data_IF_368089248962
#
_entry.id   IF_368089248962
#
_cell.length_a   1.000
_cell.length_b   1.000
_cell.length_c   1.000
_cell.angle_alpha   90.00
_cell.angle_beta   90.00
_cell.angle_gamma   90.00
#
_symmetry.space_group_name_H-M   'P 1'
#
loop_
_entity.id
_entity.type
_entity.pdbx_description
1 polymer ?
#
# COMPACT_ATOMS: atom_id res chain seq x y z
N UNK A 1 17.76 12.37 -11.43
CA UNK A 1 16.92 11.54 -11.97
C UNK A 1 16.10 11.43 -11.46
N UNK A 2 16.19 10.22 -10.17
CA UNK A 2 15.56 9.10 -10.07
C UNK A 2 14.88 10.55 -8.72
N UNK A 3 15.52 10.98 -8.11
CA UNK A 3 14.75 12.13 -6.92
C UNK A 3 13.81 13.09 -7.77
N UNK A 4 13.64 13.29 -8.85
CA UNK A 4 13.16 14.30 -10.02
C UNK A 4 11.49 13.21 -9.90
N UNK A 5 11.55 11.97 -10.43
CA UNK A 5 10.99 11.06 -10.80
C UNK A 5 9.93 10.91 -9.18
N UNK A 6 10.73 10.46 -8.22
CA UNK A 6 9.75 10.21 -7.04
C UNK A 6 9.43 11.28 -6.51
N UNK A 7 10.15 12.24 -6.45
CA UNK A 7 9.49 13.39 -5.47
C UNK A 7 8.84 14.35 -6.28
N UNK A 8 8.78 14.69 -7.66
CA UNK A 8 8.53 15.69 -8.21
C UNK A 8 7.15 15.35 -10.20
N UNK A 9 7.10 13.91 -10.08
CA UNK A 9 6.22 13.25 -11.26
C UNK A 9 5.23 12.21 -10.72
N UNK A 10 3.99 12.31 -11.49
CA UNK A 10 3.19 11.17 -10.97
C UNK A 10 2.50 11.14 -12.23
N UNK A 11 3.26 10.10 -13.25
CA UNK A 11 2.63 10.03 -14.90
C UNK A 11 3.18 8.57 -15.57
N UNK A 12 2.30 7.97 -16.13
CA UNK A 12 1.96 7.05 -16.71
C UNK A 12 3.33 7.09 -17.98
N UNK A 13 3.35 8.30 -18.32
CA UNK A 13 4.61 8.46 -19.51
C UNK A 13 5.88 9.46 -18.85
N UNK A 14 6.67 9.82 -19.73
CA UNK A 14 7.89 10.74 -19.39
C UNK A 14 7.79 12.11 -19.62
N UNK A 15 6.59 12.65 -19.93
CA UNK A 15 6.02 13.89 -20.41
C UNK A 15 6.81 14.95 -19.40
N UNK A 16 6.44 14.67 -18.34
CA UNK A 16 6.41 15.66 -17.07
C UNK A 16 8.14 15.61 -16.54
N UNK A 17 7.83 14.46 -16.51
CA UNK A 17 9.80 14.62 -16.39
C UNK A 17 11.01 14.91 -17.44
N UNK A 18 10.12 15.04 -18.40
CA UNK A 18 11.61 15.59 -19.74
C UNK A 18 11.14 17.44 -19.47
N UNK A 19 9.92 17.33 -18.74
CA UNK A 19 9.83 19.34 -18.66
C UNK A 19 10.63 19.68 -17.39
N UNK A 20 10.72 18.69 -16.60
CA UNK A 20 11.57 18.69 -15.27
C UNK A 20 12.86 18.92 -15.56
N UNK A 21 13.47 18.45 -16.08
CA UNK A 21 14.75 17.67 -16.95
C UNK A 21 15.08 18.96 -17.37
N UNK A 22 14.26 19.54 -18.38
CA UNK A 22 14.32 21.35 -18.97
C UNK A 22 14.83 22.11 -18.20
N UNK A 23 14.10 22.30 -17.83
CA UNK A 23 14.06 23.30 -16.46
C UNK A 23 15.38 23.23 -15.96
N UNK A 24 15.68 21.63 -15.22
CA UNK A 24 17.36 21.31 -14.79
C UNK A 24 18.25 21.77 -15.36
N UNK A 25 18.12 21.29 -16.54
CA UNK A 25 19.37 21.50 -17.35
C UNK A 25 19.30 23.00 -17.38
N UNK A 26 18.33 24.02 -18.22
CA UNK A 26 18.29 25.41 -18.43
C UNK A 26 19.04 26.09 -17.08
N UNK A 27 18.71 25.79 -16.19
CA UNK A 27 19.19 26.26 -14.81
C UNK A 27 21.17 26.08 -14.57
N UNK A 28 21.43 24.99 -15.01
CA UNK A 28 23.68 24.30 -15.21
C UNK A 28 23.61 25.10 -15.59
N UNK A 29 23.07 25.60 -16.98
CA UNK A 29 23.88 26.05 -18.18
C UNK A 29 23.85 27.58 -17.67
N UNK A 30 22.88 28.40 -17.50
CA UNK A 30 22.78 29.91 -16.93
C UNK A 30 24.29 29.87 -15.73
N UNK A 31 23.48 29.21 -15.00
CA UNK A 31 24.48 29.28 -13.50
C UNK A 31 26.10 28.71 -13.68
N UNK A 32 26.08 28.33 -14.85
CA UNK A 32 27.62 27.27 -15.02
C UNK A 32 27.66 26.39 -14.10
N UNK A 33 26.64 25.44 -13.65
CA UNK A 33 27.03 24.36 -12.83
C UNK A 33 27.52 23.07 -13.73
N UNK A 34 27.94 22.29 -13.21
CA UNK A 34 27.86 21.02 -14.03
C UNK A 34 27.27 20.02 -12.83
N UNK A 35 26.90 20.06 -11.51
CA UNK A 35 26.55 19.07 -11.09
C UNK A 35 25.64 19.57 -9.91
N UNK A 36 24.50 19.20 -9.79
CA UNK A 36 23.45 19.50 -8.84
C UNK A 36 23.67 18.49 -7.86
N UNK A 37 23.31 18.57 -6.28
CA UNK A 37 22.57 17.63 -5.30
C UNK A 37 21.28 17.57 -5.31
N UNK A 38 20.42 17.15 -4.44
CA UNK A 38 19.61 16.92 -3.83
C UNK A 38 18.67 18.21 -3.61
N UNK A 39 19.42 18.98 -2.87
CA UNK A 39 19.29 20.55 -2.31
C UNK A 39 18.39 21.50 -3.83
N UNK A 40 19.59 21.36 -4.22
CA UNK A 40 19.28 21.86 -5.39
C UNK A 40 18.13 22.26 -6.54
N UNK A 41 17.52 20.28 -6.44
CA UNK A 41 16.13 20.57 -7.03
C UNK A 41 15.43 21.05 -6.39
N UNK A 42 15.29 21.20 -4.83
CA UNK A 42 14.16 22.16 -4.17
C UNK A 42 14.44 23.70 -4.68
N UNK A 43 15.44 24.48 -5.05
CA UNK A 43 15.47 25.93 -5.29
C UNK A 43 15.01 25.72 -7.14
N UNK A 44 15.11 24.84 -7.95
CA UNK A 44 14.86 24.63 -9.32
C UNK A 44 13.63 24.19 -9.60
N UNK A 45 12.96 23.28 -8.79
CA UNK A 45 11.76 22.83 -8.78
C UNK A 45 10.58 23.28 -8.08
N UNK A 46 11.05 23.84 -7.09
CA UNK A 46 10.54 23.96 -5.75
C UNK A 46 10.54 22.90 -4.72
N UNK A 47 9.29 22.88 -3.59
CA UNK A 47 8.97 22.07 -2.54
C UNK A 47 8.67 20.60 -3.36
N UNK A 48 8.92 19.08 -2.84
CA UNK A 48 8.38 18.20 -3.45
C UNK A 48 7.20 18.29 -3.25
N UNK A 49 6.70 17.40 -3.89
CA UNK A 49 5.25 17.55 -4.68
C UNK A 49 4.50 16.33 -3.69
N UNK A 50 5.52 15.31 -4.09
CA UNK A 50 4.98 13.64 -3.07
C UNK A 50 6.41 13.59 -2.61
N UNK A 51 6.20 13.52 -0.68
CA UNK A 51 6.82 12.94 0.38
C UNK A 51 6.11 11.42 0.70
N UNK A 52 7.26 10.45 0.86
CA UNK A 52 6.73 9.53 0.99
C UNK A 52 6.55 9.38 2.74
N UNK A 53 5.38 9.15 3.32
CA UNK A 53 5.17 8.83 4.63
C UNK A 53 6.28 8.42 5.46
N UNK A 54 6.73 9.14 6.70
CA UNK A 54 7.28 8.34 7.98
C UNK A 54 6.75 6.93 7.82
N UNK A 55 7.93 5.87 7.81
CA UNK A 55 7.69 4.19 7.89
C UNK A 55 7.64 4.19 9.60
N UNK A 56 6.43 4.31 9.93
CA UNK A 56 5.95 4.08 11.28
C UNK A 56 4.95 3.34 11.57
N UNK A 57 5.38 2.10 12.52
CA UNK A 57 4.59 0.77 12.81
C UNK A 57 3.56 1.68 14.26
N UNK A 58 2.39 1.06 13.26
CA UNK A 58 0.76 1.62 14.11
C UNK A 58 0.30 0.42 14.83
N UNK A 59 -0.26 0.49 15.83
CA UNK A 59 -1.58 -0.81 15.97
C UNK A 59 -2.33 -0.13 15.46
N UNK A 60 -3.28 -1.27 14.46
CA UNK A 60 -4.04 -0.69 13.43
C UNK A 60 -3.55 -0.68 12.17
N UNK A 61 -2.61 -0.39 11.64
CA UNK A 61 -2.29 0.43 10.59
C UNK A 61 -1.50 -0.20 9.46
N UNK A 62 -1.91 -0.68 8.14
CA UNK A 62 -1.20 -1.69 7.32
C UNK A 62 -1.18 -1.00 5.86
N UNK A 63 -0.10 -1.75 5.70
CA UNK A 63 0.21 -0.95 3.92
C UNK A 63 -0.76 -2.26 3.15
N UNK A 64 -1.05 -1.26 1.97
CA UNK A 64 -1.59 -2.16 0.94
C UNK A 64 -1.39 -1.53 -0.50
N UNK A 65 -1.84 -2.20 -1.74
CA UNK A 65 -1.23 -1.46 -2.81
C UNK A 65 -2.52 -1.34 -4.15
N UNK A 66 -2.53 -0.16 -4.30
CA UNK A 66 -4.16 0.01 -5.23
C UNK A 66 -3.24 0.22 -6.62
N UNK A 67 -3.84 0.15 -7.49
CA UNK A 67 -3.12 0.47 -9.10
C UNK A 67 -4.33 1.38 -9.41
N UNK A 68 -3.93 2.56 -10.09
CA UNK A 68 -4.28 3.55 -10.74
C UNK A 68 -4.27 3.83 -12.19
N UNK A 69 -4.48 5.04 -13.17
CA UNK A 69 -4.16 5.08 -14.48
C UNK A 69 -3.09 5.47 -14.71
N UNK A 70 -2.27 5.78 -13.40
CA UNK A 70 -0.92 6.28 -13.38
C UNK A 70 0.42 5.16 -12.88
N UNK A 71 -0.66 3.92 -12.87
CA UNK A 71 0.59 2.69 -12.01
C UNK A 71 0.25 2.94 -10.76
N UNK A 72 0.57 1.72 -10.10
CA UNK A 72 1.09 1.61 -8.40
C UNK A 72 0.82 2.58 -7.36
N UNK A 73 0.31 2.31 -6.67
CA UNK A 73 0.19 3.35 -5.12
C UNK A 73 -0.04 2.98 -4.20
N UNK A 74 0.56 3.02 -3.08
CA UNK A 74 0.98 2.87 -1.52
C UNK A 74 -0.20 3.65 -0.84
N UNK A 75 -1.01 2.78 -0.37
CA UNK A 75 -2.10 2.74 0.93
C UNK A 75 -1.94 2.61 1.98
N UNK A 76 -2.79 2.56 2.71
CA UNK A 76 -2.53 2.31 3.89
C UNK A 76 -4.23 2.71 4.41
N UNK A 77 -4.17 1.32 5.35
CA UNK A 77 -5.62 0.77 6.06
C UNK A 77 -5.32 1.74 7.49
N UNK A 78 -6.53 1.70 8.51
CA UNK A 78 -6.16 2.06 9.60
C UNK A 78 -6.80 2.18 10.13
N UNK A 79 -7.07 1.33 11.12
CA UNK A 79 -8.56 0.64 12.22
C UNK A 79 -8.49 1.01 13.50
N UNK A 80 -9.33 1.52 13.84
CA UNK A 80 -9.68 2.33 15.27
C UNK A 80 -10.95 2.19 15.92
N UNK A 81 -11.01 1.73 17.52
CA UNK A 81 -12.64 2.13 17.65
C UNK A 81 -13.18 2.65 17.78
N UNK A 82 -14.41 2.82 17.90
CA UNK A 82 -15.18 4.30 18.03
C UNK A 82 -16.50 3.76 19.33
N UNK A 83 -16.93 4.97 19.68
CA UNK A 83 -17.84 4.62 20.92
C UNK A 83 -19.22 4.53 20.11
N UNK A 84 -19.97 4.41 19.06
CA UNK A 84 -21.03 4.86 18.33
C UNK A 84 -21.50 3.79 18.28
N UNK A 85 -20.89 2.44 18.46
CA UNK A 85 -21.31 1.10 17.80
C UNK A 85 -21.76 0.99 16.13
N UNK A 86 -20.93 1.98 15.51
CA UNK A 86 -21.00 1.88 14.27
C UNK A 86 -19.88 1.50 13.04
N UNK A 87 -20.14 0.93 11.79
CA UNK A 87 -18.79 1.21 11.20
C UNK A 87 -19.00 2.33 10.42
N UNK A 88 -17.54 3.36 10.12
CA UNK A 88 -17.52 4.91 9.51
C UNK A 88 -16.15 4.00 8.33
N UNK A 89 -16.52 4.16 7.59
CA UNK A 89 -15.26 4.23 6.41
C UNK A 89 -15.19 5.54 6.02
N UNK A 90 -13.93 5.77 5.89
CA UNK A 90 -13.20 6.92 5.62
C UNK A 90 -12.03 7.25 4.39
N UNK A 91 -11.68 7.82 3.53
CA UNK A 91 -10.65 7.89 2.40
C UNK A 91 -10.77 8.09 0.99
N UNK A 92 -11.84 8.58 0.49
CA UNK A 92 -12.92 8.59 -1.12
C UNK A 92 -12.97 7.12 -1.61
N UNK A 93 -13.20 6.57 -0.70
CA UNK A 93 -13.80 4.94 -0.73
C UNK A 93 -14.61 4.27 -1.82
N UNK A 94 -14.46 3.65 -3.00
CA UNK A 94 -15.88 3.15 -4.16
C UNK A 94 -16.74 2.47 -3.53
N UNK A 95 -17.35 1.48 -4.12
CA UNK A 95 -18.95 0.97 -3.80
C UNK A 95 -18.00 -0.79 -3.70
N UNK A 96 -17.18 -1.38 -4.84
CA UNK A 96 -16.02 -2.10 -4.36
C UNK A 96 -15.24 -2.30 -3.36
N UNK A 97 -14.74 -1.36 -2.86
CA UNK A 97 -13.74 -1.50 -1.43
C UNK A 97 -15.29 -1.85 -0.45
N UNK A 98 -16.20 -1.02 -0.41
CA UNK A 98 -16.67 -1.12 0.38
C UNK A 98 -17.14 -2.25 0.70
N UNK A 99 -17.65 -3.19 -0.77
CA UNK A 99 -18.27 -4.21 -0.48
C UNK A 99 -17.00 -5.47 -0.12
N UNK A 100 -15.67 -5.20 -0.35
CA UNK A 100 -14.66 -5.35 0.32
C UNK A 100 -14.35 -5.56 1.94
N UNK A 101 -14.94 -4.33 2.02
CA UNK A 101 -15.48 -4.62 3.55
C UNK A 101 -15.72 -5.05 4.46
N UNK A 102 -16.93 -4.67 4.06
CA UNK A 102 -18.49 -5.71 4.47
C UNK A 102 -17.95 -7.11 4.41
N UNK A 103 -17.60 -7.75 3.31
CA UNK A 103 -16.88 -9.58 3.03
C UNK A 103 -16.12 -9.91 4.34
N UNK A 104 -14.79 -8.64 4.64
CA UNK A 104 -13.84 -8.82 5.41
C UNK A 104 -14.33 -8.88 7.03
N UNK A 105 -15.52 -8.03 7.00
CA UNK A 105 -16.22 -7.99 8.84
C UNK A 105 -17.32 -9.68 8.96
N UNK A 106 -17.49 -9.50 7.46
CA UNK A 106 -18.00 -11.32 7.74
C UNK A 106 -17.24 -12.04 8.38
N UNK A 107 -16.42 -12.29 7.39
CA UNK A 107 -15.06 -13.47 7.69
C UNK A 107 -14.81 -13.36 9.32
N UNK A 108 -14.43 -12.11 9.60
CA UNK A 108 -13.47 -12.09 10.98
C UNK A 108 -14.73 -12.49 11.83
N UNK A 109 -16.02 -12.13 11.63
CA UNK A 109 -17.12 -12.52 12.63
C UNK A 109 -17.45 -13.87 12.65
N UNK A 110 -17.62 -14.75 11.32
CA UNK A 110 -17.53 -15.82 11.19
C UNK A 110 -16.43 -16.98 11.94
N UNK A 111 -15.51 -16.47 12.12
CA UNK A 111 -14.09 -16.64 13.12
C UNK A 111 -14.09 -16.47 14.38
N UNK A 112 -15.21 -15.74 14.58
CA UNK A 112 -15.63 -15.35 16.16
C UNK A 112 -14.31 -14.62 16.73
N UNK A 113 -13.99 -13.75 15.61
CA UNK A 113 -12.79 -12.64 16.11
C UNK A 113 -13.26 -11.23 16.01
N UNK A 114 -14.69 -11.25 15.54
CA UNK A 114 -14.42 -9.58 15.68
C UNK A 114 -16.20 -9.52 16.15
N UNK A 115 -16.21 -8.92 17.71
CA UNK A 115 -17.50 -8.55 18.14
C UNK A 115 -17.93 -6.72 18.22
N UNK A 116 -18.62 -6.49 17.20
CA UNK A 116 -18.95 -5.32 16.91
C UNK A 116 -20.12 -4.80 17.86
N UNK A 117 -20.69 -5.42 18.72
CA UNK A 117 -21.53 -5.31 19.54
C UNK A 117 -21.33 -4.04 20.40
N UNK A 118 -20.07 -4.38 21.35
CA UNK A 118 -19.32 -3.45 22.14
C UNK A 118 -18.08 -2.61 22.16
N UNK A 119 -18.20 -2.24 20.75
CA UNK A 119 -17.51 -1.45 20.03
C UNK A 119 -18.00 -0.86 18.32
N UNK A 120 -17.88 0.11 18.23
CA UNK A 120 -17.74 0.58 16.55
C UNK A 120 -16.03 0.10 15.78
N UNK A 121 -16.26 0.82 14.60
CA UNK A 121 -14.90 0.52 14.42
C UNK A 121 -14.86 1.56 13.03
N UNK A 122 -14.00 2.79 13.32
CA UNK A 122 -13.15 3.20 11.84
C UNK A 122 -12.22 2.96 11.13
N UNK A 123 -12.51 2.90 9.68
CA UNK A 123 -11.82 2.44 8.74
C UNK A 123 -11.26 3.50 7.98
N UNK A 124 -9.92 3.87 7.91
CA UNK A 124 -9.51 4.91 7.28
C UNK A 124 -8.59 4.21 6.17
N UNK A 125 -8.76 5.06 4.70
CA UNK A 125 -8.31 4.86 3.45
C UNK A 125 -7.01 5.98 3.71
N UNK A 126 -5.86 6.02 3.40
CA UNK A 126 -4.92 6.88 3.27
C UNK A 126 -3.98 6.68 2.18
N UNK A 127 -3.71 7.90 1.42
CA UNK A 127 -2.57 7.81 0.86
C UNK A 127 -2.77 7.67 -0.95
N UNK A 128 -3.76 8.19 -1.39
CA UNK A 128 -4.44 8.79 -2.75
C UNK A 128 -5.25 9.52 -2.38
N UNK A 129 -5.20 10.69 -3.00
CA UNK A 129 -6.37 11.73 -3.84
C UNK A 129 -7.14 11.21 -4.80
N UNK A 130 -7.12 9.90 -5.27
CA UNK A 130 -8.13 9.20 -6.07
C UNK A 130 -8.82 8.60 -5.54
N UNK A 131 -10.66 8.42 -6.28
CA UNK A 131 -11.06 7.19 -5.37
C UNK A 131 -10.11 6.00 -5.51
N UNK A 132 -10.02 5.15 -4.19
CA UNK A 132 -9.67 3.59 -4.06
C UNK A 132 -10.53 3.13 -4.59
N UNK A 133 -10.91 1.82 -5.19
CA UNK A 133 -12.00 0.98 -5.48
C UNK A 133 -11.42 -0.13 -5.80
N UNK A 134 -11.96 -1.17 -5.15
CA UNK A 134 -10.92 -3.10 -5.75
C UNK A 134 -10.82 -3.13 -4.59
N UNK A 135 -11.18 -4.53 -4.18
CA UNK A 135 -11.05 -5.72 -3.38
C UNK A 135 -9.40 -6.43 -2.89
N UNK A 136 -8.07 -5.92 -3.81
CA UNK A 136 -7.09 -6.72 -3.45
C UNK A 136 -6.65 -5.94 -2.26
N UNK A 137 -7.29 -5.48 -1.41
CA UNK A 137 -6.66 -4.81 -0.20
C UNK A 137 -7.15 -5.49 0.76
N UNK A 138 -7.85 -6.58 0.80
CA UNK A 138 -9.15 -6.71 1.56
C UNK A 138 -8.19 -7.86 2.54
N UNK A 139 -7.15 -8.61 1.96
CA UNK A 139 -5.94 -9.13 3.23
C UNK A 139 -5.44 -8.47 4.19
N UNK A 140 -4.69 -7.08 3.93
CA UNK A 140 -4.60 -5.51 4.63
C UNK A 140 -5.96 -4.76 5.92
N UNK A 141 -6.89 -5.13 4.83
CA UNK A 141 -8.21 -4.59 5.86
C UNK A 141 -8.47 -5.38 7.44
N UNK A 142 -8.32 -7.10 6.71
CA UNK A 142 -8.66 -7.70 7.95
C UNK A 142 -6.77 -7.58 8.69
N UNK A 143 -5.98 -7.71 8.33
CA UNK A 143 -4.67 -7.92 9.64
C UNK A 143 -4.57 -6.49 9.81
N UNK A 144 -5.56 -4.93 9.65
CA UNK A 144 -5.83 -4.07 10.12
C UNK A 144 -6.39 -4.33 11.36
N UNK A 145 -7.65 -4.64 10.89
CA UNK A 145 -8.61 -4.69 12.46
C UNK A 145 -8.03 -5.91 13.09
N UNK A 146 -7.68 -6.92 12.75
CA UNK A 146 -6.53 -7.86 14.00
C UNK A 146 -5.17 -7.61 14.87
N UNK A 147 -4.86 -6.47 13.70
CA UNK A 147 -3.99 -5.12 14.95
C UNK A 147 -4.08 -4.30 15.83
N UNK A 148 -5.51 -4.56 15.47
CA UNK A 148 -5.97 -3.32 16.66
C UNK A 148 -7.04 -4.51 17.48
N UNK A 149 -7.32 -5.65 17.37
CA UNK A 149 -7.91 -6.79 18.16
C UNK A 149 -6.63 -6.98 19.28
N UNK A 150 -5.71 -7.43 18.64
CA UNK A 150 -4.84 -7.76 19.30
C UNK A 150 -3.36 -7.06 20.05
N UNK A 151 -3.96 -5.72 20.00
CA UNK A 151 -2.74 -4.35 20.22
C UNK A 151 -1.68 -4.77 19.39
N UNK A 152 -1.14 -5.59 18.84
CA UNK A 152 0.01 -5.61 17.84
C UNK A 152 0.43 -4.61 16.32
N UNK A 153 1.34 -4.15 16.62
CA UNK A 153 2.00 -3.19 15.47
C UNK A 153 1.91 -4.17 14.31
N UNK A 154 2.15 -4.04 13.35
CA UNK A 154 2.68 -4.73 12.07
C UNK A 154 3.74 -3.81 11.16
N UNK A 155 4.59 -4.39 10.75
CA UNK A 155 6.17 -3.34 10.59
C UNK A 155 5.49 -2.97 9.31
N UNK A 156 5.71 -1.76 9.07
CA UNK A 156 6.04 -0.83 8.08
C UNK A 156 6.73 -1.04 6.60
N UNK A 157 7.59 -2.23 6.74
CA UNK A 157 8.34 -2.61 5.80
C UNK A 157 7.93 -4.06 4.86
N UNK A 158 6.02 -3.93 5.76
CA UNK A 158 5.45 -5.19 5.36
C UNK A 158 4.22 -4.41 4.14
N UNK A 159 3.92 -4.99 3.41
CA UNK A 159 2.56 -4.95 2.66
C UNK A 159 1.67 -5.77 2.16
N UNK A 160 0.26 -6.02 2.14
CA UNK A 160 -0.48 -6.88 2.26
C UNK A 160 -1.18 -7.14 1.03
N UNK A 161 -1.73 -8.19 0.14
CA UNK A 161 -1.76 -7.83 -1.51
C UNK A 161 -3.04 -9.44 -1.67
N UNK A 162 -4.01 -9.04 -1.65
CA UNK A 162 -5.31 -10.36 -1.88
C UNK A 162 -6.41 -9.55 -1.62
N UNK A 163 -7.28 -10.18 -2.35
CA UNK A 163 -8.56 -10.56 -2.26
C UNK A 163 -8.98 -11.67 -0.92
N UNK A 164 -10.14 -11.56 -0.60
CA UNK A 164 -10.39 -12.67 0.53
C UNK A 164 -11.83 -13.19 0.09
N UNK A 165 -12.18 -14.68 0.43
CA UNK A 165 -13.46 -14.85 0.83
C UNK A 165 -13.76 -15.10 1.85
N UNK A 166 -15.24 -15.41 2.37
CA UNK A 166 -15.91 -15.85 3.56
C UNK A 166 -15.22 -17.30 4.26
N UNK A 167 -14.51 -17.72 4.00
CA UNK A 167 -13.75 -18.99 4.13
C UNK A 167 -12.07 -18.47 4.48
N UNK A 168 -11.78 -17.51 4.19
CA UNK A 168 -10.29 -17.24 4.20
C UNK A 168 -9.54 -16.91 3.02
N UNK A 169 -10.08 -17.65 2.09
CA UNK A 169 -8.88 -18.09 1.03
C UNK A 169 -8.39 -16.92 0.53
N UNK A 170 -7.48 -16.67 -0.13
CA UNK A 170 -6.93 -15.70 -0.24
C UNK A 170 -6.68 -16.01 -2.03
N UNK A 171 -7.58 -14.78 -2.72
CA UNK A 171 -7.98 -14.81 -4.29
C UNK A 171 -7.01 -13.86 -4.98
N UNK A 172 -6.56 -14.34 -6.09
CA UNK A 172 -5.32 -14.25 -7.48
C UNK A 172 -5.93 -11.98 -7.06
N UNK A 173 -5.18 -12.17 -7.41
CA UNK A 173 -5.14 -10.27 -8.49
C UNK A 173 -4.14 -10.00 -9.58
N UNK A 174 -4.99 -9.01 -10.07
CA UNK A 174 -4.68 -8.34 -11.54
C UNK A 174 -3.63 -7.52 -10.97
N UNK A 175 -2.46 -7.40 -12.01
CA UNK A 175 -1.74 -6.14 -12.29
C UNK A 175 -0.26 -6.24 -10.73
N UNK A 176 -0.03 -7.61 -10.90
CA UNK A 176 0.92 -7.74 -9.64
C UNK A 176 2.09 -7.15 -10.31
N UNK A 177 2.64 -7.06 -10.95
CA UNK A 177 4.09 -6.66 -11.43
C UNK A 177 3.84 -4.63 -10.74
N UNK A 178 2.83 -4.26 -11.04
CA UNK A 178 3.13 -2.68 -10.91
C UNK A 178 2.83 -2.62 -9.20
N UNK A 179 1.98 -3.43 -8.54
CA UNK A 179 1.91 -3.06 -7.06
C UNK A 179 3.24 -3.36 -6.83
N UNK A 180 4.39 -4.60 -7.00
CA UNK A 180 5.80 -5.27 -6.41
C UNK A 180 6.19 -3.92 -6.93
N UNK A 181 6.55 -3.30 -8.22
CA UNK A 181 7.46 -2.33 -7.98
C UNK A 181 7.12 -1.10 -7.12
N UNK A 182 5.79 -0.54 -7.14
CA UNK A 182 5.50 0.58 -6.54
C UNK A 182 5.63 0.41 -4.86
N UNK A 183 5.81 -0.82 -4.73
CA UNK A 183 6.09 -1.54 -2.83
C UNK A 183 7.70 -1.60 -2.67
N UNK A 184 8.35 -1.92 -3.85
CA UNK A 184 9.32 -1.89 -3.94
C UNK A 184 10.37 -0.73 -3.63
N UNK A 185 9.55 0.31 -4.94
CA UNK A 185 10.12 1.82 -4.44
C UNK A 185 9.76 2.61 -3.27
N UNK A 186 8.53 2.31 -2.84
CA UNK A 186 8.37 2.49 -1.70
C UNK A 186 8.90 2.30 -0.36
N UNK A 187 10.44 1.05 -0.65
CA UNK A 187 10.97 0.69 0.32
C UNK A 187 10.26 -0.44 0.96
N UNK A 188 9.18 -0.85 0.84
CA UNK A 188 8.64 -2.57 1.31
C UNK A 188 9.50 -3.35 0.90
N UNK A 189 9.89 -4.29 1.86
CA UNK A 189 10.76 -5.45 1.59
C UNK A 189 10.36 -6.74 1.88
N UNK A 190 9.23 -6.71 2.50
CA UNK A 190 8.20 -8.18 2.14
C UNK A 190 6.70 -7.65 2.06
N UNK A 191 6.66 -9.07 1.08
CA UNK A 191 4.82 -8.60 0.81
C UNK A 191 4.60 -9.81 0.49
N UNK A 192 3.45 -10.13 1.64
CA UNK A 192 2.21 -11.35 1.47
C UNK A 192 1.12 -11.02 -0.10
N UNK A 193 1.49 -12.40 -0.46
CA UNK A 193 0.96 -11.89 -1.92
C UNK A 193 -0.36 -13.36 -2.43
N UNK A 194 -1.03 -13.65 -3.15
CA UNK A 194 -2.27 -14.65 -3.37
C UNK A 194 -1.33 -15.77 -3.98
N UNK A 195 -1.58 -17.12 -3.54
CA UNK A 195 -0.52 -18.38 -4.48
C UNK A 195 -0.79 -18.42 -5.80
N UNK A 196 -2.03 -17.79 -6.05
CA UNK A 196 -2.42 -17.90 -7.40
C UNK A 196 -1.78 -16.87 -8.39
N UNK A 197 -1.19 -16.03 -7.56
CA UNK A 197 0.16 -15.39 -8.50
C UNK A 197 1.26 -15.38 -8.70
N UNK A 198 1.62 -16.81 -8.34
CA UNK A 198 2.98 -17.32 -8.31
C UNK A 198 3.55 -17.24 -9.77
N UNK A 199 2.99 -17.46 -10.45
CA UNK A 199 3.23 -17.71 -12.02
C UNK A 199 3.15 -15.76 -12.75
N UNK A 200 2.68 -14.95 -12.29
CA UNK A 200 3.14 -13.61 -12.47
C UNK A 200 4.41 -12.82 -11.89
N UNK A 201 4.98 -13.60 -11.33
CA UNK A 201 6.18 -13.52 -10.87
C UNK A 201 7.37 -13.48 -11.98
N UNK A 202 6.80 -14.28 -12.99
CA UNK A 202 8.18 -14.09 -14.25
C UNK A 202 8.04 -13.01 -14.64
N UNK A 203 7.17 -12.01 -14.97
CA UNK A 203 7.58 -10.80 -15.27
C UNK A 203 8.37 -9.93 -14.44
N UNK A 204 8.46 -9.81 -13.21
CA UNK A 204 9.21 -9.16 -12.54
C UNK A 204 10.67 -8.96 -13.04
N UNK A 205 11.29 -7.62 -12.39
CA UNK A 205 12.73 -7.51 -12.22
C UNK A 205 13.38 -8.69 -11.79
N UNK A 206 14.49 -9.00 -12.03
CA UNK A 206 15.29 -10.20 -11.43
C UNK A 206 16.07 -9.49 -10.16
N UNK A 207 15.91 -7.96 -9.76
CA UNK A 207 16.88 -7.26 -8.84
C UNK A 207 15.68 -7.36 -7.70
N UNK A 208 14.54 -6.96 -8.02
CA UNK A 208 13.44 -6.78 -7.17
C UNK A 208 13.12 -8.65 -6.86
N UNK A 209 13.47 -9.55 -7.28
CA UNK A 209 13.26 -10.94 -6.78
C UNK A 209 14.58 -10.84 -5.66
N UNK A 210 15.34 -10.65 -6.09
CA UNK A 210 16.54 -10.90 -5.08
C UNK A 210 16.55 -9.63 -3.89
N UNK A 211 15.71 -8.43 -3.68
CA UNK A 211 15.83 -7.90 -2.51
C UNK A 211 14.59 -8.03 -2.17
N UNK A 212 13.59 -8.69 -2.27
CA UNK A 212 12.15 -8.60 -1.51
C UNK A 212 11.84 -9.88 -1.46
N UNK A 213 11.30 -10.46 -0.15
CA UNK A 213 10.33 -11.19 0.36
C UNK A 213 9.22 -11.63 -0.03
N UNK A 214 8.80 -12.40 -1.54
CA UNK A 214 7.50 -12.25 -1.62
C UNK A 214 6.73 -13.82 -0.50
N UNK A 215 6.12 -13.43 -0.52
CA UNK A 215 5.59 -14.69 0.50
C UNK A 215 4.17 -15.16 -0.16
N UNK A 216 4.00 -16.29 -0.60
CA UNK A 216 2.94 -16.73 -1.28
C UNK A 216 2.20 -17.40 -0.06
N UNK A 217 0.64 -16.83 0.01
CA UNK A 217 -0.35 -17.67 0.82
C UNK A 217 -1.67 -17.79 0.28
N UNK A 218 -2.05 -18.55 0.71
CA UNK A 218 -3.45 -19.67 -0.10
C UNK A 218 -4.35 -18.79 1.05
N UNK A 219 -4.49 -19.44 2.25
CA UNK A 219 -5.48 -18.32 3.29
C UNK A 219 -5.05 -17.61 4.04
N UNK A 220 -5.91 -17.02 4.75
CA UNK A 220 -5.14 -15.89 6.37
C UNK A 220 -4.83 -16.24 7.16
N UNK A 221 -5.34 -17.38 7.41
CA UNK A 221 -4.66 -18.13 9.00
C UNK A 221 -3.28 -18.39 8.55
N UNK A 222 -2.61 -18.54 7.45
CA UNK A 222 -1.12 -18.73 7.36
C UNK A 222 -0.40 -17.30 8.01
N UNK A 223 -1.18 -16.12 7.03
CA UNK A 223 -0.48 -14.57 7.69
C UNK A 223 -1.01 -14.43 8.92
N UNK A 224 -2.21 -14.96 9.53
CA UNK A 224 -2.42 -14.82 11.44
C UNK A 224 -1.38 -15.41 11.76
N UNK A 225 -1.01 -16.59 11.17
CA UNK A 225 0.10 -17.26 12.04
C UNK A 225 1.58 -16.80 12.08
N UNK A 226 2.00 -16.08 11.20
CA UNK A 226 3.41 -15.43 10.96
C UNK A 226 3.30 -14.04 11.64
N UNK A 227 2.29 -13.25 11.30
CA UNK A 227 1.53 -11.93 11.90
C UNK A 227 1.66 -11.60 13.36
N UNK A 228 1.02 -12.81 13.97
CA UNK A 228 0.21 -12.44 15.06
C UNK A 228 0.64 -13.88 16.05
N UNK A 229 1.69 -14.64 15.88
CA UNK A 229 2.43 -14.92 16.79
C UNK A 229 2.43 -14.78 17.84
N UNK A 230 2.44 -15.17 19.20
CA UNK A 230 2.51 -15.24 20.18
C UNK A 230 3.93 -15.52 20.49
N UNK A 231 4.78 -14.60 20.93
CA UNK A 231 5.91 -14.49 21.58
C UNK A 231 6.50 -15.95 22.55
#
# INVERSE_FOLDING_TARGET
>A
ILDIIKYYTMESGVRELNRLLDKVVRYLVINKIKEITPSDLEIILGNKLYTNDSKTNKVGEVNIIGVTPFGGTMLKVQAAYNNYNSLNITGNVGDKLKDAVNLCLAYLDSEGLLDLKKKGLYLNFSGSNLTIDGASGSVGIVTSILSLINDKEISSDIALIGNIDLYGNILKVSKLKEKIITAYNAGIRTIYLPQGNIEDEKDLPLFILKEMALIHTSNYSEIKKYLFKKK
#
